data_IF_049960879424
#
_entry.id   IF_049960879424
#
_cell.length_a   1.000
_cell.length_b   1.000
_cell.length_c   1.000
_cell.angle_alpha   90.00
_cell.angle_beta   90.00
_cell.angle_gamma   90.00
#
_symmetry.space_group_name_H-M   'P 1'
#
loop_
_entity.id
_entity.type
_entity.pdbx_description
1 polymer ?
#
# COMPACT_ATOMS: atom_id res chain seq x y z
N UNK A 1 -70.61 -15.69 16.09
CA UNK A 1 -70.78 -16.25 16.95
C UNK A 1 -69.49 -17.10 17.21
N UNK A 2 -68.63 -16.79 18.51
CA UNK A 2 -67.37 -17.70 19.17
C UNK A 2 -66.03 -17.85 18.00
N UNK A 3 -65.32 -17.93 18.34
CA UNK A 3 -63.91 -17.02 19.51
C UNK A 3 -62.77 -16.62 18.66
N UNK A 4 -62.13 -16.21 19.22
CA UNK A 4 -60.33 -15.30 19.44
C UNK A 4 -60.00 -16.49 19.88
N UNK A 5 -59.18 -16.82 19.33
CA UNK A 5 -57.84 -17.46 19.96
C UNK A 5 -56.44 -16.82 19.97
N UNK A 6 -56.03 -16.31 21.06
CA UNK A 6 -54.99 -14.81 21.11
C UNK A 6 -53.69 -16.25 21.51
N UNK A 7 -52.80 -16.65 20.94
CA UNK A 7 -51.50 -17.22 21.38
C UNK A 7 -50.68 -16.27 22.03
N UNK A 8 -50.58 -16.16 23.28
CA UNK A 8 -50.13 -15.82 24.33
C UNK A 8 -48.66 -16.28 24.37
N UNK A 9 -47.47 -16.00 23.60
CA UNK A 9 -46.28 -16.49 23.94
C UNK A 9 -45.63 -15.23 25.08
N UNK A 10 -45.16 -16.72 26.45
CA UNK A 10 -44.60 -16.38 27.77
C UNK A 10 -43.13 -16.40 26.75
N UNK A 11 -42.70 -14.87 26.91
CA UNK A 11 -40.89 -14.31 27.14
C UNK A 11 -40.93 -14.53 28.56
N UNK A 12 -40.03 -15.77 29.10
CA UNK A 12 -39.49 -15.76 29.93
C UNK A 12 -38.27 -15.34 30.28
N UNK A 13 -38.32 -14.43 31.01
CA UNK A 13 -36.76 -13.80 31.07
C UNK A 13 -35.71 -14.20 30.92
N UNK A 14 -34.30 -13.82 30.49
CA UNK A 14 -33.02 -13.88 30.35
C UNK A 14 -32.47 -12.42 31.29
N UNK A 15 -32.39 -12.99 32.18
CA UNK A 15 -31.75 -11.32 32.85
C UNK A 15 -30.93 -10.61 32.25
N UNK A 16 -31.13 -9.20 32.15
CA UNK A 16 -30.28 -8.25 31.43
C UNK A 16 -28.77 -8.69 31.58
N UNK A 17 -28.32 -9.35 32.68
CA UNK A 17 -26.93 -9.71 33.15
C UNK A 17 -25.83 -10.43 32.45
N UNK A 18 -26.93 -11.88 31.88
CA UNK A 18 -26.36 -12.53 31.03
C UNK A 18 -25.85 -12.30 29.55
N UNK A 19 -26.88 -11.18 29.06
CA UNK A 19 -25.55 -10.66 27.69
C UNK A 19 -24.60 -10.09 27.75
N UNK A 20 -25.09 -9.22 28.95
CA UNK A 20 -23.64 -8.29 28.89
C UNK A 20 -21.92 -8.89 29.50
N UNK A 21 -22.17 -10.61 30.46
CA UNK A 21 -21.44 -11.05 30.39
C UNK A 21 -20.94 -11.69 29.49
N UNK A 22 -21.51 -11.73 27.90
CA UNK A 22 -21.48 -12.72 26.85
C UNK A 22 -20.37 -11.67 26.29
N UNK A 23 -20.46 -10.07 26.12
CA UNK A 23 -20.44 -8.89 25.42
C UNK A 23 -19.24 -8.68 26.10
N UNK A 24 -18.78 -8.75 27.20
CA UNK A 24 -17.65 -8.18 28.16
C UNK A 24 -16.24 -9.29 27.82
N UNK A 25 -16.95 -11.03 27.64
CA UNK A 25 -15.77 -12.22 27.14
C UNK A 25 -15.44 -11.99 26.24
N UNK A 26 -16.83 -11.46 25.13
CA UNK A 26 -16.25 -11.28 23.79
C UNK A 26 -15.66 -10.35 23.17
N UNK A 27 -15.43 -9.07 24.09
CA UNK A 27 -14.62 -8.31 24.00
C UNK A 27 -12.99 -8.48 24.34
N UNK A 28 -13.15 -9.03 25.79
CA UNK A 28 -11.99 -9.29 26.57
C UNK A 28 -10.82 -10.70 25.14
N UNK A 29 -11.82 -11.36 24.63
CA UNK A 29 -11.25 -12.52 23.35
C UNK A 29 -10.78 -11.78 22.53
N UNK A 30 -11.32 -10.87 21.83
CA UNK A 30 -10.90 -10.29 20.61
C UNK A 30 -9.51 -9.66 20.93
N UNK A 31 -9.66 -9.01 22.37
CA UNK A 31 -8.50 -8.38 22.90
C UNK A 31 -7.08 -9.08 22.72
N UNK A 32 -7.06 -10.36 22.95
CA UNK A 32 -5.79 -11.26 23.45
C UNK A 32 -5.35 -12.27 22.58
N UNK A 33 -5.77 -11.55 21.25
CA UNK A 33 -5.47 -12.42 20.05
C UNK A 33 -4.48 -10.96 19.02
N UNK A 34 -3.97 -10.05 19.27
CA UNK A 34 -3.23 -9.55 18.79
C UNK A 34 -1.99 -9.62 18.89
N UNK A 35 -1.41 -10.47 18.14
CA UNK A 35 -0.04 -10.65 17.73
C UNK A 35 0.41 -9.29 18.18
N UNK A 36 1.18 -8.85 18.79
CA UNK A 36 1.74 -7.48 19.57
C UNK A 36 3.10 -7.65 18.09
N UNK A 37 2.76 -7.12 16.90
CA UNK A 37 3.86 -6.74 15.98
C UNK A 37 5.18 -5.70 16.70
N UNK A 38 6.04 -6.82 16.57
CA UNK A 38 7.29 -6.49 16.70
C UNK A 38 7.20 -5.06 16.47
N UNK A 39 7.58 -3.84 17.91
CA UNK A 39 7.56 -2.63 17.11
C UNK A 39 8.76 -1.75 15.88
N UNK A 40 7.29 -1.29 14.88
CA UNK A 40 7.83 -1.20 13.76
C UNK A 40 9.04 0.00 13.77
N UNK A 41 9.74 -0.40 13.62
CA UNK A 41 11.11 1.02 13.42
C UNK A 41 10.97 1.82 12.15
N UNK A 42 10.73 3.53 12.58
CA UNK A 42 10.71 3.90 11.01
C UNK A 42 12.24 5.01 11.36
N UNK A 43 12.47 5.50 9.92
CA UNK A 43 14.00 6.45 10.26
C UNK A 43 13.81 7.15 10.92
N UNK A 44 14.37 8.23 11.46
CA UNK A 44 14.34 9.47 12.21
C UNK A 44 13.91 10.78 11.15
N UNK A 45 12.97 11.22 11.74
CA UNK A 45 12.05 12.60 10.79
C UNK A 45 13.25 13.56 11.25
N UNK A 46 13.49 14.08 9.46
CA UNK A 46 14.56 15.05 9.05
C UNK A 46 13.76 15.77 8.58
N UNK A 47 14.11 17.13 8.60
CA UNK A 47 14.12 17.96 6.80
C UNK A 47 14.89 17.79 5.68
N UNK A 48 14.32 17.57 4.41
CA UNK A 48 15.00 17.10 3.21
C UNK A 48 15.70 18.21 2.90
N UNK A 49 17.32 18.50 2.87
CA UNK A 49 18.14 19.58 2.72
C UNK A 49 19.13 19.15 1.37
N UNK A 50 18.70 18.20 0.56
CA UNK A 50 19.09 17.69 -0.68
C UNK A 50 19.52 16.34 -0.11
N UNK A 51 20.11 15.22 -1.27
CA UNK A 51 21.03 14.02 -1.47
C UNK A 51 22.22 14.10 -0.27
N UNK A 52 22.28 13.31 0.69
CA UNK A 52 23.33 13.17 1.13
C UNK A 52 24.66 12.41 0.33
N UNK A 53 25.91 12.38 0.75
CA UNK A 53 27.03 11.91 0.18
C UNK A 53 26.84 10.17 0.33
N UNK A 54 27.06 9.82 -0.68
CA UNK A 54 27.25 8.09 -1.09
C UNK A 54 28.68 7.73 -0.42
N UNK A 55 28.90 7.40 0.85
CA UNK A 55 30.02 6.11 0.63
C UNK A 55 30.61 5.44 0.09
N UNK A 56 31.45 4.44 -0.35
CA UNK A 56 31.65 3.74 -0.96
C UNK A 56 30.92 2.25 0.35
N UNK A 57 30.58 1.14 -0.61
CA UNK A 57 29.14 0.12 -0.06
C UNK A 57 29.52 -1.10 -0.76
N UNK A 58 29.80 -2.16 -0.37
CA UNK A 58 30.25 -3.12 -1.41
C UNK A 58 28.78 -3.77 -1.41
N UNK A 59 28.19 -4.47 -2.68
CA UNK A 59 27.16 -5.06 -2.73
C UNK A 59 27.13 -6.24 -2.18
N UNK A 60 25.91 -6.16 -1.36
CA UNK A 60 25.40 -7.49 -0.70
C UNK A 60 25.31 -8.75 -1.39
N UNK A 61 25.87 -9.52 -0.66
CA UNK A 61 25.43 -11.15 -0.92
C UNK A 61 23.94 -11.39 -1.17
N UNK A 62 23.85 -12.67 -2.05
CA UNK A 62 22.28 -12.89 -1.50
C UNK A 62 21.91 -13.29 -0.18
N UNK A 63 20.88 -12.39 0.05
CA UNK A 63 20.62 -12.86 1.49
C UNK A 63 21.81 -12.34 2.78
N UNK A 64 22.52 -11.33 2.47
CA UNK A 64 23.90 -11.41 3.22
C UNK A 64 23.60 -9.76 3.31
N UNK A 65 22.80 -9.62 4.74
CA UNK A 65 22.57 -7.82 4.51
C UNK A 65 24.20 -7.07 4.88
N UNK A 66 23.95 -5.68 4.53
CA UNK A 66 24.83 -4.87 5.07
C UNK A 66 24.36 -3.71 5.66
N UNK A 67 24.78 -2.77 6.48
CA UNK A 67 24.31 -1.56 6.85
C UNK A 67 24.79 -0.26 6.10
N UNK A 68 23.33 0.42 5.49
CA UNK A 68 23.89 1.63 5.15
C UNK A 68 24.86 2.43 5.98
N UNK A 69 25.89 3.08 5.63
CA UNK A 69 26.82 3.61 6.71
C UNK A 69 26.05 5.35 7.10
N UNK A 70 25.30 5.94 6.19
CA UNK A 70 24.67 6.81 6.27
C UNK A 70 23.72 6.99 7.37
N UNK A 71 22.34 6.07 6.73
CA UNK A 71 20.99 6.02 7.66
C UNK A 71 21.03 5.02 8.15
N UNK A 72 21.81 4.00 8.41
CA UNK A 72 21.92 2.61 9.29
C UNK A 72 20.96 1.47 9.13
N UNK A 73 19.55 1.76 8.26
CA UNK A 73 19.07 0.86 7.56
C UNK A 73 20.25 -0.79 7.02
N UNK A 74 19.12 -1.59 7.48
CA UNK A 74 19.91 -2.69 6.62
C UNK A 74 19.18 -3.43 5.68
N UNK A 75 19.91 -3.19 4.60
CA UNK A 75 19.54 -3.41 3.37
C UNK A 75 20.02 -4.99 3.34
N UNK A 76 19.12 -5.65 2.35
CA UNK A 76 19.09 -7.42 1.93
C UNK A 76 18.71 -7.23 0.68
N UNK A 77 20.10 -7.50 -0.49
CA UNK A 77 19.39 -8.57 -1.44
C UNK A 77 18.90 -9.49 -1.90
N UNK A 78 17.69 -9.45 -2.34
CA UNK A 78 16.43 -10.59 -2.29
C UNK A 78 16.27 -10.90 -3.38
N UNK A 79 17.01 -11.03 -4.40
CA UNK A 79 16.89 -11.90 -5.71
C UNK A 79 17.97 -12.06 -5.89
N UNK A 80 18.08 -13.28 -6.84
CA UNK A 80 19.52 -13.85 -7.85
C UNK A 80 19.54 -14.79 -8.77
N UNK A 81 20.12 -15.27 -9.12
CA UNK A 81 20.39 -15.61 -10.89
C UNK A 81 19.30 -16.79 -10.17
N UNK A 82 19.40 -17.77 -9.24
CA UNK A 82 18.49 -18.84 -9.23
C UNK A 82 17.09 -18.58 -9.17
N UNK A 83 16.45 -17.85 -9.18
CA UNK A 83 15.36 -17.51 -9.20
C UNK A 83 14.86 -17.17 -10.87
N UNK A 84 15.63 -16.88 -11.89
CA UNK A 84 15.29 -17.01 -13.06
C UNK A 84 15.67 -15.92 -13.84
N UNK A 85 15.39 -15.73 -15.09
CA UNK A 85 15.36 -14.01 -15.51
C UNK A 85 14.45 -13.80 -15.74
N UNK A 86 14.20 -12.42 -15.47
CA UNK A 86 12.49 -12.03 -16.15
C UNK A 86 13.28 -10.88 -17.19
N UNK A 87 12.29 -10.12 -18.17
CA UNK A 87 12.64 -9.55 -19.42
C UNK A 87 14.02 -8.88 -19.58
N UNK A 88 14.22 -8.61 -18.12
CA UNK A 88 15.18 -7.55 -18.40
C UNK A 88 16.39 -7.49 -17.56
N UNK A 89 16.70 -8.99 -17.06
CA UNK A 89 17.24 -9.49 -16.69
C UNK A 89 16.82 -10.67 -15.60
N UNK A 90 17.37 -10.46 -13.91
CA UNK A 90 16.76 -11.36 -12.85
C UNK A 90 16.04 -11.04 -12.74
N UNK A 91 15.03 -11.40 -11.47
CA UNK A 91 13.81 -11.40 -10.89
C UNK A 91 14.14 -9.76 -9.96
N UNK A 92 12.94 -9.17 -10.33
CA UNK A 92 13.33 -8.11 -9.66
C UNK A 92 11.99 -7.17 -9.43
N UNK A 93 11.59 -6.28 -8.41
CA UNK A 93 10.40 -5.55 -8.78
C UNK A 93 9.97 -5.14 -10.00
N UNK A 94 8.68 -4.85 -9.79
CA UNK A 94 7.72 -4.74 -11.48
C UNK A 94 7.89 -3.55 -11.29
N UNK A 95 7.19 -2.26 -10.62
CA UNK A 95 6.64 -1.13 -10.95
C UNK A 95 6.35 -0.64 -9.27
N UNK A 96 7.05 0.87 -9.16
CA UNK A 96 6.84 1.60 -8.72
C UNK A 96 5.19 1.74 -8.07
N UNK A 97 4.39 1.82 -8.63
CA UNK A 97 2.86 1.69 -8.82
C UNK A 97 2.34 0.52 -8.09
N UNK A 98 3.38 -0.83 -8.10
CA UNK A 98 2.89 -2.21 -8.27
C UNK A 98 3.31 -2.53 -6.45
N UNK A 99 2.33 -2.97 -5.78
CA UNK A 99 2.48 -3.47 -4.01
C UNK A 99 3.59 -4.81 -4.17
N UNK A 100 4.70 -4.79 -3.72
CA UNK A 100 4.99 -6.01 -3.80
C UNK A 100 4.51 -6.67 -2.86
N UNK A 101 4.35 -6.43 -1.46
CA UNK A 101 4.03 -7.22 -0.68
C UNK A 101 2.64 -7.30 -0.35
N UNK A 102 2.10 -8.61 0.15
CA UNK A 102 0.98 -8.41 0.44
C UNK A 102 0.58 -8.11 1.83
N UNK A 103 -0.67 -7.70 1.88
CA UNK A 103 -1.37 -7.12 3.01
C UNK A 103 -0.74 -7.18 4.30
N UNK A 104 -0.50 -8.14 4.90
CA UNK A 104 0.21 -8.80 6.25
C UNK A 104 1.43 -8.71 6.22
N UNK A 105 2.27 -8.35 4.75
CA UNK A 105 3.69 -8.46 4.82
C UNK A 105 4.14 -9.95 5.27
N UNK A 106 3.69 -10.95 5.00
CA UNK A 106 4.14 -12.34 4.76
C UNK A 106 4.45 -12.70 3.94
N UNK A 107 4.46 -12.17 2.45
CA UNK A 107 4.56 -12.48 0.95
C UNK A 107 5.22 -11.40 0.54
N UNK A 108 5.75 -11.66 -0.52
CA UNK A 108 6.11 -10.89 -1.49
C UNK A 108 6.25 -11.34 -2.86
N UNK A 109 5.33 -10.73 -3.83
CA UNK A 109 5.77 -10.67 -5.81
C UNK A 109 7.27 -10.57 -6.11
N UNK A 110 7.57 -10.50 -7.07
CA UNK A 110 8.53 -10.28 -8.09
C UNK A 110 8.26 -10.49 -9.19
N UNK A 111 8.43 -9.65 -10.41
CA UNK A 111 8.58 -9.72 -11.63
C UNK A 111 7.16 -9.83 -12.28
N UNK A 112 6.23 -9.08 -11.72
CA UNK A 112 4.85 -9.37 -12.05
C UNK A 112 4.11 -10.62 -11.53
N UNK A 113 4.35 -11.10 -10.79
CA UNK A 113 3.76 -12.54 -10.05
C UNK A 113 4.67 -13.56 -10.52
N UNK A 114 6.05 -13.96 -11.22
CA UNK A 114 6.85 -14.67 -11.76
C UNK A 114 7.52 -15.55 -10.32
N UNK A 115 7.53 -14.54 -9.63
CA UNK A 115 8.09 -15.60 -8.37
C UNK A 115 7.57 -14.61 -7.17
N UNK A 116 6.82 -15.58 -6.06
CA UNK A 116 6.58 -15.04 -4.32
C UNK A 116 7.53 -15.72 -3.67
N UNK A 117 8.24 -14.36 -2.41
CA UNK A 117 8.46 -14.83 -1.71
C UNK A 117 8.25 -15.08 -0.55
N UNK A 118 8.88 -15.53 0.91
CA UNK A 118 8.47 -15.80 2.10
C UNK A 118 8.99 -14.32 2.43
N UNK A 119 8.23 -13.78 2.87
CA UNK A 119 9.04 -11.79 3.13
C UNK A 119 9.81 -11.90 4.29
N UNK A 120 9.86 -12.75 5.02
CA UNK A 120 10.92 -13.43 6.46
C UNK A 120 12.00 -13.79 6.13
N UNK A 121 12.15 -14.59 4.77
CA UNK A 121 13.48 -15.03 4.84
C UNK A 121 13.58 -14.75 3.17
N UNK A 122 12.83 -14.12 2.68
CA UNK A 122 13.29 -13.81 1.25
C UNK A 122 13.64 -15.74 0.48
N UNK A 123 12.75 -16.37 0.97
CA UNK A 123 13.22 -17.90 0.31
C UNK A 123 12.20 -17.72 -0.57
N UNK A 124 11.75 -18.72 -1.35
CA UNK A 124 11.20 -18.86 -2.80
C UNK A 124 9.90 -19.20 -2.41
N UNK A 125 8.81 -19.09 -2.06
CA UNK A 125 7.61 -19.46 -1.45
C UNK A 125 6.77 -20.19 -2.69
N UNK A 126 6.85 -19.72 -3.63
CA UNK A 126 6.12 -19.99 -5.20
C UNK A 126 6.39 -19.53 -6.09
N UNK A 127 6.51 -20.47 -7.38
CA UNK A 127 6.62 -19.88 -8.96
C UNK A 127 5.17 -20.34 -9.56
N UNK A 128 4.42 -19.05 -9.42
CA UNK A 128 3.00 -19.34 -10.26
C UNK A 128 3.41 -19.16 -11.80
N UNK A 129 2.16 -20.08 -12.31
CA UNK A 129 2.27 -20.36 -13.47
C UNK A 129 0.98 -19.18 -14.28
N UNK A 130 1.07 -18.54 -16.01
CA UNK A 130 -0.36 -18.01 -16.36
C UNK A 130 -0.75 -16.70 -15.59
N UNK A 131 -0.33 -16.33 -14.58
CA UNK A 131 -0.95 -14.98 -13.85
C UNK A 131 -0.82 -13.88 -14.57
N UNK A 132 -1.41 -13.18 -15.20
CA UNK A 132 -1.18 -12.23 -16.08
C UNK A 132 -0.95 -11.07 -14.91
N UNK A 133 -0.94 -9.71 -15.45
CA UNK A 133 -0.52 -8.11 -14.46
C UNK A 133 -1.55 -8.32 -13.42
N UNK A 134 -0.85 -8.01 -12.17
CA UNK A 134 -1.49 -8.51 -10.93
C UNK A 134 -1.40 -7.42 -9.71
N UNK A 135 -2.92 -7.57 -8.72
CA UNK A 135 -2.32 -6.69 -7.80
C UNK A 135 -2.96 -7.35 -6.63
N UNK A 136 -2.37 -7.36 -5.38
CA UNK A 136 -2.52 -8.27 -4.18
C UNK A 136 -4.01 -7.52 -3.32
N UNK A 137 -4.49 -8.30 -2.92
CA UNK A 137 -6.03 -7.44 -2.04
C UNK A 137 -4.99 -6.64 -0.99
N UNK A 138 -6.00 -5.76 -0.60
CA UNK A 138 -5.86 -5.03 0.01
C UNK A 138 -6.52 -4.51 1.68
N UNK A 139 -6.47 -6.30 1.79
CA UNK A 139 -7.63 -6.15 2.94
C UNK A 139 -7.48 -8.04 3.31
N UNK A 140 -7.10 -8.68 2.06
CA UNK A 140 -6.80 -10.43 2.76
C UNK A 140 -5.52 -10.60 2.13
N UNK A 141 -4.16 -11.19 2.90
CA UNK A 141 -3.14 -11.62 2.42
C UNK A 141 -2.67 -12.49 2.13
N UNK A 142 -4.37 -13.30 1.28
CA UNK A 142 -3.83 -14.70 0.76
C UNK A 142 -4.45 -14.33 -0.64
N UNK A 143 -5.22 -12.88 -0.88
CA UNK A 143 -5.51 -12.85 -2.38
C UNK A 143 -4.89 -12.18 -3.42
N UNK A 144 -4.51 -12.80 -4.56
CA UNK A 144 -4.48 -12.05 -5.60
C UNK A 144 -5.10 -12.02 -6.98
N UNK A 145 -5.34 -10.01 -7.06
CA UNK A 145 -6.03 -10.35 -8.32
C UNK A 145 -5.36 -10.02 -9.48
N UNK A 146 -5.80 -11.03 -10.34
CA UNK A 146 -5.07 -11.24 -12.16
C UNK A 146 -5.65 -10.47 -13.11
N UNK A 147 -5.23 -10.57 -14.46
CA UNK A 147 -5.65 -10.78 -15.54
C UNK A 147 -5.29 -11.55 -16.51
N UNK A 148 -6.26 -12.41 -16.93
CA UNK A 148 -6.25 -13.15 -17.79
C UNK A 148 -6.74 -13.12 -19.38
N UNK A 149 -5.94 -12.32 -20.58
CA UNK A 149 -6.72 -12.21 -21.56
C UNK A 149 -8.11 -10.90 -21.20
N UNK A 150 -9.35 -11.32 -21.57
CA UNK A 150 -10.20 -10.81 -21.14
C UNK A 150 -10.98 -10.97 -19.69
N UNK A 151 -10.11 -12.25 -19.12
CA UNK A 151 -10.81 -12.16 -17.75
C UNK A 151 -10.12 -11.28 -16.46
N UNK A 152 -11.08 -10.93 -15.30
CA UNK A 152 -10.43 -10.53 -14.72
C UNK A 152 -10.54 -11.46 -13.17
N UNK A 153 -9.70 -11.96 -12.70
CA UNK A 153 -9.60 -13.49 -11.83
C UNK A 153 -8.67 -13.04 -10.49
N UNK A 154 -9.65 -13.93 -9.64
CA UNK A 154 -8.96 -13.86 -7.72
C UNK A 154 -8.02 -15.27 -7.93
N UNK A 155 -6.69 -15.27 -6.91
CA UNK A 155 -6.12 -16.38 -7.04
C UNK A 155 -6.18 -16.13 -5.18
N UNK A 156 -6.15 -16.83 -4.86
CA UNK A 156 -5.60 -17.44 -3.34
C UNK A 156 -4.24 -18.36 -3.62
N UNK A 157 -3.29 -17.73 -3.17
CA UNK A 157 -1.83 -18.10 -3.48
C UNK A 157 -1.59 -19.02 -2.52
N UNK A 158 -2.16 -19.59 -1.03
CA UNK A 158 -1.92 -20.39 -0.17
C UNK A 158 -2.57 -21.74 -0.60
N UNK A 159 -3.78 -21.66 -0.99
CA UNK A 159 -4.64 -22.92 -0.98
C UNK A 159 -4.69 -23.08 -2.82
N UNK A 160 -4.53 -22.17 -3.80
CA UNK A 160 -4.43 -22.27 -4.88
C UNK A 160 -5.95 -22.48 -5.72
N UNK A 161 -6.72 -21.83 -5.18
CA UNK A 161 -8.01 -21.69 -5.06
C UNK A 161 -8.25 -20.39 -6.64
N UNK A 162 -8.43 -20.55 -7.84
CA UNK A 162 -8.53 -19.64 -9.69
C UNK A 162 -9.60 -19.83 -9.25
N UNK A 163 -10.57 -18.46 -8.88
CA UNK A 163 -11.63 -17.76 -9.12
C UNK A 163 -11.93 -16.88 -10.43
N UNK A 164 -12.80 -17.34 -11.12
CA UNK A 164 -13.55 -16.64 -12.44
C UNK A 164 -13.94 -15.01 -11.97
N UNK A 165 -13.63 -13.82 -11.72
CA UNK A 165 -14.70 -12.81 -11.51
C UNK A 165 -15.57 -12.00 -12.13
N UNK A 166 -14.89 -11.81 -13.59
CA UNK A 166 -15.69 -11.39 -14.71
C UNK A 166 -14.99 -11.87 -15.68
N UNK A 167 -15.50 -11.82 -17.02
CA UNK A 167 -15.10 -11.52 -18.67
C UNK A 167 -15.38 -10.69 -19.18
N UNK A 168 -14.83 -9.90 -19.66
CA UNK A 168 -15.27 -8.69 -20.61
C UNK A 168 -15.05 -8.86 -22.14
N UNK A 169 -16.19 -8.35 -22.47
CA UNK A 169 -16.87 -8.89 -24.20
C UNK A 169 -15.86 -7.64 -24.79
N UNK A 170 -15.61 -7.00 -24.03
CA UNK A 170 -14.82 -5.82 -25.22
C UNK A 170 -13.08 -6.10 -25.42
N UNK A 171 -12.54 -7.56 -25.18
CA UNK A 171 -11.35 -7.70 -25.35
C UNK A 171 -10.38 -7.97 -24.50
N UNK A 172 -9.11 -8.50 -24.48
CA UNK A 172 -8.16 -8.58 -23.38
C UNK A 172 -8.06 -7.11 -22.55
N UNK A 173 -8.03 -7.08 -21.32
CA UNK A 173 -8.28 -6.71 -20.10
C UNK A 173 -6.78 -6.30 -19.71
N UNK A 174 -6.35 -4.94 -19.21
CA UNK A 174 -5.13 -5.14 -18.37
C UNK A 174 -5.62 -4.12 -17.19
N UNK A 175 -4.95 -3.70 -16.40
CA UNK A 175 -5.30 -2.79 -15.49
C UNK A 175 -4.37 -1.54 -15.45
N UNK A 176 -4.98 -0.84 -16.09
CA UNK A 176 -4.61 0.88 -16.27
C UNK A 176 -3.53 0.41 -17.01
N UNK A 177 -3.45 -0.19 -17.94
CA UNK A 177 -2.09 -0.11 -18.69
C UNK A 177 -0.92 -0.26 -18.04
N UNK A 178 -1.20 -1.55 -16.75
CA UNK A 178 -0.26 -2.28 -15.93
C UNK A 178 0.48 -1.15 -15.08
N UNK A 179 -0.15 -0.20 -14.79
CA UNK A 179 0.05 0.82 -13.81
C UNK A 179 -1.12 1.23 -12.95
N UNK A 180 -2.18 0.32 -13.21
CA UNK A 180 -3.50 0.73 -12.49
C UNK A 180 -3.60 0.19 -11.08
N UNK A 181 -4.61 0.13 -10.32
CA UNK A 181 -4.43 -0.51 -8.49
C UNK A 181 -5.85 -0.66 -8.44
N UNK A 182 -6.10 -1.40 -7.26
CA UNK A 182 -7.36 -1.05 -7.12
C UNK A 182 -7.57 -0.62 -5.58
N UNK A 183 -9.22 -0.03 -5.53
CA UNK A 183 -8.99 0.63 -4.66
C UNK A 183 -9.21 -0.13 -3.10
N UNK A 184 -8.52 0.71 -2.42
CA UNK A 184 -8.71 0.33 -0.35
C UNK A 184 -9.74 -0.83 -0.08
N UNK A 185 -10.22 -1.43 0.56
CA UNK A 185 -11.41 -2.50 0.75
C UNK A 185 -11.48 -3.53 -1.08
N UNK A 186 -10.76 -3.45 -1.96
CA UNK A 186 -10.51 -4.10 -2.78
C UNK A 186 -12.19 -4.42 -3.87
N UNK A 187 -12.82 -3.41 -3.22
CA UNK A 187 -14.06 -2.50 -4.32
C UNK A 187 -14.37 -2.72 -5.82
N UNK A 188 -13.28 -1.70 -6.33
CA UNK A 188 -13.37 -0.96 -7.39
C UNK A 188 -12.03 -1.47 -7.87
N UNK A 189 -12.12 -1.49 -9.05
CA UNK A 189 -10.90 -1.63 -10.48
C UNK A 189 -11.20 -0.89 -11.53
N UNK A 190 -9.96 -0.16 -12.08
CA UNK A 190 -10.49 0.44 -13.92
C UNK A 190 -9.38 -0.63 -14.21
N UNK A 191 -9.90 -1.15 -14.96
CA UNK A 191 -9.58 -2.15 -16.37
C UNK A 191 -9.47 -1.73 -17.75
N UNK A 192 -8.98 -1.64 -18.57
CA UNK A 192 -8.73 -0.85 -20.03
C UNK A 192 -8.72 -2.09 -20.92
N UNK A 193 -9.19 -1.88 -22.48
CA UNK A 193 -9.24 -2.52 -23.72
C UNK A 193 -8.94 -1.52 -25.08
N UNK A 194 -7.11 -1.20 -25.11
CA UNK A 194 -6.59 -0.35 -25.74
C UNK A 194 -7.10 1.34 -24.95
N UNK A 195 -7.89 1.83 -25.93
CA UNK A 195 -8.52 3.36 -25.29
C UNK A 195 -9.74 3.35 -24.36
N UNK A 196 -10.41 2.27 -24.51
CA UNK A 196 -11.76 2.14 -23.32
C UNK A 196 -11.15 1.93 -22.39
N UNK A 197 -11.51 2.74 -21.26
CA UNK A 197 -11.47 2.42 -19.78
C UNK A 197 -12.59 1.98 -19.18
N UNK A 198 -12.47 1.36 -18.30
CA UNK A 198 -13.91 0.53 -17.54
C UNK A 198 -13.57 0.40 -16.19
N UNK A 199 -14.66 0.75 -15.65
CA UNK A 199 -15.15 0.61 -14.23
C UNK A 199 -15.55 -0.36 -13.37
N UNK A 200 -15.02 -1.40 -12.59
CA UNK A 200 -14.94 -2.60 -12.62
C UNK A 200 -15.34 -2.51 -11.23
N UNK A 201 -17.18 -3.17 -10.42
CA UNK A 201 -17.26 -3.28 -9.19
C UNK A 201 -17.16 -4.72 -8.60
N UNK A 202 -15.74 -5.15 -8.34
CA UNK A 202 -15.23 -6.14 -7.65
C UNK A 202 -16.22 -7.17 -7.28
N UNK A 203 -17.03 -6.52 -6.57
CA UNK A 203 -17.59 -7.04 -4.88
C UNK A 203 -18.97 -7.17 -5.18
N UNK A 204 -19.79 -6.78 -6.70
CA UNK A 204 -21.08 -6.83 -6.91
C UNK A 204 -21.15 -7.60 -8.35
N UNK A 205 -19.31 -7.67 -9.14
CA UNK A 205 -19.72 -7.69 -10.19
C UNK A 205 -20.41 -7.11 -11.43
N UNK A 206 -20.07 -5.84 -11.34
CA UNK A 206 -20.66 -5.14 -11.81
C UNK A 206 -19.88 -3.90 -13.11
N UNK A 207 -20.02 -3.84 -14.16
CA UNK A 207 -19.43 -2.72 -15.02
C UNK A 207 -19.81 -1.23 -14.54
N UNK A 208 -19.52 -0.55 -13.80
CA UNK A 208 -20.25 0.55 -13.36
C UNK A 208 -20.54 1.57 -14.66
N UNK A 209 -19.01 2.04 -15.11
CA UNK A 209 -19.00 2.58 -16.28
C UNK A 209 -17.74 2.40 -17.23
N UNK A 210 -18.54 2.29 -18.75
CA UNK A 210 -17.30 1.90 -19.97
C UNK A 210 -16.88 3.66 -20.60
N UNK A 211 -16.09 4.40 -20.74
CA UNK A 211 -15.58 5.34 -21.73
C UNK A 211 -14.54 5.10 -22.32
N UNK A 212 -13.90 5.61 -23.70
CA UNK A 212 -13.51 5.62 -24.61
C UNK A 212 -12.70 7.51 -24.20
N UNK A 213 -11.45 6.78 -23.35
CA UNK A 213 -10.47 8.14 -22.98
C UNK A 213 -9.36 8.89 -24.28
N UNK A 214 -9.41 7.93 -25.18
CA UNK A 214 -8.30 8.00 -26.38
C UNK A 214 -7.30 7.18 -25.92
N UNK A 215 -5.97 7.65 -26.46
CA UNK A 215 -4.89 7.03 -26.04
C UNK A 215 -4.44 7.42 -24.57
N UNK A 216 -3.94 6.24 -23.95
CA UNK A 216 -4.06 6.53 -22.24
C UNK A 216 -2.09 6.00 -22.29
N UNK A 217 -2.05 6.63 -21.24
CA UNK A 217 -0.20 6.23 -21.09
C UNK A 217 -0.83 5.02 -19.46
N UNK A 218 -1.48 5.25 -19.06
CA UNK A 218 -2.20 4.78 -17.81
C UNK A 218 -3.47 5.43 -16.86
N UNK A 219 -4.14 4.48 -16.71
CA UNK A 219 -5.29 5.10 -15.78
C UNK A 219 -5.17 4.35 -14.38
N UNK A 220 -5.97 4.81 -13.36
CA UNK A 220 -5.73 4.12 -11.80
C UNK A 220 -7.04 4.89 -10.98
N UNK A 221 -7.76 3.58 -10.38
CA UNK A 221 -8.20 3.63 -9.28
C UNK A 221 -7.77 4.60 -8.07
N UNK A 222 -8.81 5.76 -7.65
CA UNK A 222 -8.37 6.48 -6.33
C UNK A 222 -8.63 5.20 -5.15
N UNK A 223 -7.57 5.12 -3.79
CA UNK A 223 -7.73 4.33 -3.14
C UNK A 223 -8.99 4.04 -2.25
N UNK A 224 -9.78 5.29 -2.11
CA UNK A 224 -11.00 5.28 -1.58
C UNK A 224 -11.71 4.79 -2.56
N UNK A 225 -11.99 4.98 -4.18
CA UNK A 225 -12.73 4.09 -5.18
C UNK A 225 -13.91 4.99 -5.84
N UNK A 226 -13.97 6.36 -5.44
CA UNK A 226 -14.69 7.66 -5.92
C UNK A 226 -13.99 8.38 -7.36
N UNK A 227 -13.03 8.04 -7.52
CA UNK A 227 -12.07 8.89 -8.88
C UNK A 227 -11.37 7.62 -9.27
N UNK A 228 -11.09 8.16 -10.80
CA UNK A 228 -10.39 7.70 -11.43
C UNK A 228 -9.63 8.46 -11.98
N UNK A 229 -8.07 8.60 -11.58
CA UNK A 229 -6.76 9.53 -12.46
C UNK A 229 -6.46 8.55 -13.49
N UNK A 230 -5.90 9.34 -14.65
CA UNK A 230 -5.86 8.71 -16.09
C UNK A 230 -4.69 10.20 -16.55
N UNK A 231 -3.39 9.70 -17.15
CA UNK A 231 -2.91 10.37 -17.77
C UNK A 231 -3.13 9.89 -19.40
N UNK A 232 -3.50 10.38 -19.95
CA UNK A 232 -3.48 11.06 -21.53
C UNK A 232 -2.30 9.75 -22.14
N UNK A 233 -1.63 9.58 -23.08
CA UNK A 233 -0.47 9.05 -23.82
C UNK A 233 0.37 10.23 -24.03
N UNK A 234 0.12 11.34 -24.20
CA UNK A 234 0.99 12.45 -24.61
C UNK A 234 1.25 13.29 -22.75
N UNK A 235 2.69 13.32 -22.47
CA UNK A 235 2.58 13.99 -21.50
C UNK A 235 2.34 15.62 -21.02
N UNK A 236 2.02 15.71 -22.14
CA UNK A 236 1.52 17.85 -22.64
C UNK A 236 0.18 17.50 -22.38
N UNK A 237 -0.63 16.52 -22.06
CA UNK A 237 -1.91 16.37 -21.96
C UNK A 237 -2.42 16.58 -20.69
N UNK A 238 -1.45 16.46 -19.78
CA UNK A 238 -1.46 16.56 -17.87
C UNK A 238 -1.43 15.02 -17.42
N UNK A 239 -2.46 15.52 -16.51
CA UNK A 239 -3.14 14.50 -15.44
C UNK A 239 -4.50 14.70 -15.36
N UNK A 240 -5.59 13.84 -15.48
CA UNK A 240 -6.76 14.17 -15.47
C UNK A 240 -7.56 13.53 -14.42
N UNK A 241 -8.58 14.05 -13.86
CA UNK A 241 -9.53 13.19 -12.71
C UNK A 241 -10.82 13.17 -13.32
N UNK A 242 -11.48 11.94 -13.29
CA UNK A 242 -13.05 11.75 -13.46
C UNK A 242 -13.32 11.04 -12.38
N UNK A 243 -14.67 11.16 -12.11
CA UNK A 243 -15.29 10.66 -11.26
C UNK A 243 -15.49 9.07 -11.12
N UNK A 244 -16.28 8.21 -10.45
CA UNK A 244 -16.34 6.15 -10.84
C UNK A 244 -16.82 6.79 -11.74
N UNK A 245 -18.14 7.27 -12.61
CA UNK A 245 -19.05 7.08 -13.44
C UNK A 245 -18.07 7.74 -14.79
N UNK A 246 -17.05 8.01 -14.45
CA UNK A 246 -15.97 8.30 -15.94
C UNK A 246 -16.25 9.77 -16.54
N UNK A 247 -16.99 10.78 -15.70
CA UNK A 247 -17.33 12.25 -15.85
C UNK A 247 -15.78 12.89 -15.50
N UNK A 248 -15.65 13.58 -16.83
CA UNK A 248 -14.76 14.44 -16.53
C UNK A 248 -14.97 15.63 -15.64
N UNK A 249 -13.90 15.51 -14.61
CA UNK A 249 -14.32 16.53 -12.99
C UNK A 249 -13.17 17.72 -13.28
N UNK A 250 -11.97 17.23 -13.69
CA UNK A 250 -10.93 18.56 -13.93
C UNK A 250 -9.21 17.84 -14.65
N UNK A 251 -8.65 18.70 -15.00
CA UNK A 251 -7.10 18.34 -15.05
C UNK A 251 -6.40 19.40 -14.05
N UNK A 252 -5.57 17.92 -13.35
CA UNK A 252 -4.95 18.55 -12.03
C UNK A 252 -3.22 19.21 -12.35
N UNK A 253 -2.83 18.82 -13.26
CA UNK A 253 -1.26 18.87 -13.75
C UNK A 253 -1.79 18.98 -15.33
N UNK A 254 -0.83 20.23 -15.79
CA UNK A 254 -0.93 20.68 -16.96
C UNK A 254 0.37 19.73 -18.16
N UNK A 255 1.75 18.98 -17.28
CA UNK A 255 2.00 17.99 -17.45
C UNK A 255 2.41 16.84 -16.74
N UNK A 256 2.16 15.92 -17.31
CA UNK A 256 2.34 14.59 -17.00
C UNK A 256 3.25 14.10 -16.38
N UNK A 257 3.76 13.23 -15.07
CA UNK A 257 5.40 13.11 -15.17
C UNK A 257 4.58 11.83 -13.90
N UNK A 258 5.74 10.95 -13.99
CA UNK A 258 5.70 9.71 -12.72
C UNK A 258 5.09 10.36 -11.31
N UNK A 259 3.68 9.40 -10.88
CA UNK A 259 2.96 9.78 -10.10
C UNK A 259 2.35 8.46 -9.60
N UNK A 260 1.39 8.96 -7.99
CA UNK A 260 0.86 8.11 -7.97
C UNK A 260 -0.30 8.61 -6.95
N UNK A 261 -1.21 7.67 -6.89
CA UNK A 261 -2.50 8.46 -5.73
C UNK A 261 -2.43 8.05 -4.53
N UNK A 262 -2.67 8.61 -3.52
CA UNK A 262 -2.63 8.81 -2.13
C UNK A 262 -3.28 9.67 -1.43
N UNK A 263 -3.16 9.42 0.13
CA UNK A 263 -3.83 10.85 0.86
C UNK A 263 -2.84 12.05 1.51
N UNK A 264 -2.93 13.14 1.84
CA UNK A 264 -2.36 13.79 2.67
C UNK A 264 -2.58 13.73 4.06
N UNK A 265 -1.84 14.70 4.71
CA UNK A 265 -1.68 13.80 6.05
C UNK A 265 -3.05 14.43 6.67
N UNK A 266 -3.96 15.14 6.18
CA UNK A 266 -5.24 15.77 6.16
C UNK A 266 -6.40 14.64 6.14
N UNK A 267 -6.06 13.80 5.31
CA UNK A 267 -7.05 12.30 4.70
C UNK A 267 -7.74 13.21 3.58
N UNK A 268 -7.16 14.10 2.56
CA UNK A 268 -7.73 14.27 1.15
C UNK A 268 -7.04 13.29 0.35
N UNK A 269 -7.61 12.85 -0.55
CA UNK A 269 -6.97 12.07 -2.01
C UNK A 269 -6.33 12.97 -2.76
N UNK A 270 -5.37 12.39 -3.09
CA UNK A 270 -4.30 13.79 -3.32
C UNK A 270 -3.15 12.72 -4.92
N UNK A 271 -2.93 13.37 -5.93
CA UNK A 271 -2.26 12.53 -6.83
C UNK A 271 -0.90 13.00 -6.73
N UNK A 272 0.03 12.40 -6.48
CA UNK A 272 1.83 13.03 -5.89
C UNK A 272 2.28 12.96 -7.00
N UNK A 273 3.03 13.77 -7.92
CA UNK A 273 4.01 13.56 -8.79
C UNK A 273 5.40 13.42 -8.84
N UNK A 274 6.05 13.57 -9.40
CA UNK A 274 7.69 14.36 -9.85
C UNK A 274 8.10 15.22 -10.91
N UNK A 275 9.12 16.00 -10.38
CA UNK A 275 9.51 16.66 -11.66
C UNK A 275 9.02 18.20 -11.58
N UNK A 276 8.74 18.91 -10.30
CA UNK A 276 9.14 18.79 -9.08
C UNK A 276 8.21 17.91 -8.29
N UNK A 277 8.84 17.47 -7.39
CA UNK A 277 7.89 16.98 -6.39
C UNK A 277 6.45 17.89 -5.74
N UNK A 278 5.16 17.31 -6.23
CA UNK A 278 3.91 18.37 -5.84
C UNK A 278 3.09 17.17 -6.40
N UNK A 279 1.84 17.50 -5.05
CA UNK A 279 0.63 17.26 -5.23
C UNK A 279 -0.51 17.86 -5.23
N UNK A 280 -1.48 17.20 -5.85
CA UNK A 280 -2.94 18.04 -5.97
C UNK A 280 -4.23 16.92 -5.25
N UNK A 281 -4.79 17.77 -4.85
CA UNK A 281 -5.69 17.30 -4.18
C UNK A 281 -7.25 16.69 -5.71
N UNK A 282 -7.43 15.41 -5.37
CA UNK A 282 -8.18 15.17 -6.29
C UNK A 282 -10.08 15.87 -6.29
N UNK A 283 -10.58 15.99 -5.03
CA UNK A 283 -11.76 16.72 -4.62
C UNK A 283 -11.88 18.30 -5.53
N UNK A 284 -10.68 19.01 -5.53
CA UNK A 284 -10.72 20.39 -5.73
C UNK A 284 -9.59 20.80 -7.02
N UNK A 285 -9.29 20.04 -6.68
CA UNK A 285 -7.74 20.13 -8.07
C UNK A 285 -6.33 21.73 -7.77
N UNK A 286 -6.51 21.75 -5.98
CA UNK A 286 -5.66 22.25 -5.13
C UNK A 286 -4.24 21.50 -5.21
N UNK A 287 -3.15 22.61 -5.84
CA UNK A 287 -1.74 22.24 -5.77
C UNK A 287 -0.91 22.40 -4.53
N UNK A 288 -0.16 21.49 -3.88
CA UNK A 288 0.61 21.77 -3.12
C UNK A 288 2.09 21.54 -3.65
N UNK A 289 3.05 22.63 -3.57
CA UNK A 289 4.34 22.29 -4.05
C UNK A 289 5.16 21.95 -2.61
N UNK A 290 5.70 20.61 -2.67
CA UNK A 290 6.53 20.03 -1.72
C UNK A 290 8.10 20.46 -1.94
N UNK A 291 8.36 21.23 -2.66
CA UNK A 291 9.48 22.03 -2.45
C UNK A 291 10.79 21.19 -2.66
N UNK A 292 10.49 19.78 -3.04
CA UNK A 292 11.57 18.85 -3.58
C UNK A 292 12.08 18.95 -5.44
N UNK A 293 12.52 19.50 -5.68
CA UNK A 293 13.24 19.14 -7.17
C UNK A 293 14.22 17.91 -7.44
N UNK A 294 13.16 16.79 -7.36
CA UNK A 294 13.66 15.35 -7.83
C UNK A 294 12.92 14.93 -8.98
N UNK A 295 13.82 14.37 -9.51
CA UNK A 295 12.87 13.56 -11.32
C UNK A 295 13.04 12.06 -10.92
N UNK A 296 12.36 11.15 -10.34
CA UNK A 296 12.33 9.53 -10.35
C UNK A 296 11.38 9.32 -10.50
N UNK A 297 10.99 8.18 -9.84
CA UNK A 297 9.89 7.53 -9.15
C UNK A 297 9.29 7.64 -7.64
N UNK A 298 7.92 7.57 -7.71
CA UNK A 298 7.32 7.76 -6.45
C UNK A 298 6.38 6.68 -6.44
N UNK A 299 5.84 5.94 -5.46
CA UNK A 299 4.87 5.08 -4.90
C UNK A 299 3.94 5.68 -3.62
N UNK A 300 2.57 5.82 -3.73
CA UNK A 300 1.92 5.94 -2.39
C UNK A 300 1.12 4.58 -2.53
N UNK A 301 2.01 3.34 -2.35
CA UNK A 301 1.15 1.83 -2.02
C UNK A 301 1.49 1.66 -0.34
N UNK A 302 1.46 2.00 0.46
CA UNK A 302 1.24 2.14 1.61
C UNK A 302 0.18 2.08 2.75
N UNK A 303 -0.22 1.71 2.07
CA UNK A 303 -2.18 1.94 2.29
C UNK A 303 -2.45 1.44 4.02
N UNK A 304 -1.59 1.17 4.85
CA UNK A 304 -1.77 0.95 6.27
C UNK A 304 -0.71 2.07 6.55
N UNK A 305 -0.70 3.11 5.56
CA UNK A 305 0.55 4.27 6.41
C UNK A 305 0.14 5.40 5.43
N UNK A 306 -1.11 6.28 5.80
CA UNK A 306 -1.43 7.45 4.60
C UNK A 306 -0.66 8.60 5.29
N UNK A 307 -0.49 9.53 4.43
CA UNK A 307 0.01 10.77 4.62
C UNK A 307 1.27 10.63 4.12
N UNK A 308 1.94 9.52 3.55
CA UNK A 308 3.55 9.24 2.95
C UNK A 308 3.28 8.81 1.85
N UNK A 309 5.18 9.25 1.10
CA UNK A 309 4.80 8.62 -0.70
C UNK A 309 6.16 8.15 -0.30
N UNK A 310 7.14 7.24 -0.61
CA UNK A 310 8.28 6.55 -0.73
C UNK A 310 8.29 7.28 -2.54
N UNK A 311 9.95 8.30 -2.33
CA UNK A 311 10.42 8.88 -3.17
C UNK A 311 11.79 8.33 -3.43
N UNK A 312 12.36 8.14 -4.86
CA UNK A 312 13.11 7.18 -5.71
C UNK A 312 13.98 8.12 -6.31
N UNK A 313 14.70 9.00 -6.04
CA UNK A 313 15.72 9.87 -6.35
C UNK A 313 16.44 9.09 -7.81
N UNK A 314 16.29 9.44 -9.40
CA UNK A 314 17.15 9.18 -10.56
C UNK A 314 18.55 9.58 -10.33
N UNK A 315 19.60 10.73 -9.28
CA UNK A 315 20.43 11.14 -9.62
C UNK A 315 21.41 10.31 -9.08
N UNK A 316 22.84 10.81 -9.66
CA UNK A 316 24.06 9.58 -8.98
C UNK A 316 24.34 9.80 -7.50
N UNK A 317 23.74 10.47 -6.44
CA UNK A 317 23.33 10.05 -5.42
C UNK A 317 22.09 9.91 -4.72
N UNK A 318 21.92 9.01 -5.62
CA UNK A 318 20.67 8.67 -5.41
C UNK A 318 19.65 8.14 -3.91
N UNK A 319 18.93 8.36 -3.46
CA UNK A 319 18.29 8.01 -2.31
C UNK A 319 17.03 7.33 -2.40
N UNK A 320 16.39 6.75 -1.11
CA UNK A 320 15.15 6.22 -1.16
C UNK A 320 14.72 6.49 0.31
N UNK A 321 13.73 7.58 0.06
CA UNK A 321 13.15 7.74 1.30
C UNK A 321 11.33 8.42 1.64
N UNK A 322 10.75 7.96 2.27
CA UNK A 322 9.31 8.65 2.92
C UNK A 322 9.50 10.03 3.16
N UNK A 323 8.60 10.74 2.35
CA UNK A 323 8.03 11.85 2.64
C UNK A 323 6.86 11.74 2.71
N UNK A 324 7.13 13.12 3.75
CA UNK A 324 5.28 13.47 4.51
C UNK A 324 4.64 14.69 3.49
N UNK A 325 3.88 14.28 3.31
CA UNK A 325 2.61 15.29 2.20
C UNK A 325 1.61 15.66 3.35
N UNK A 326 2.44 16.58 3.85
CA UNK A 326 2.12 17.67 5.16
C UNK A 326 3.09 19.49 4.35
N UNK A 327 3.48 19.65 3.21
CA UNK A 327 4.42 20.59 2.89
C UNK A 327 5.61 21.10 3.61
N UNK A 328 5.92 20.41 4.66
CA UNK A 328 6.95 20.85 5.42
C UNK A 328 8.37 20.28 5.34
N UNK A 329 8.22 19.53 4.12
CA UNK A 329 9.76 18.66 3.53
C UNK A 329 10.18 17.40 4.33
N UNK A 330 9.25 17.19 5.59
CA UNK A 330 9.54 15.96 6.83
C UNK A 330 10.13 14.94 5.88
N UNK A 331 10.88 14.45 6.05
CA UNK A 331 10.97 12.82 5.60
C UNK A 331 12.04 11.56 6.35
N UNK A 332 11.86 10.38 6.08
CA UNK A 332 12.69 9.20 6.79
C UNK A 332 13.46 8.80 5.66
N UNK A 333 14.75 9.06 6.20
CA UNK A 333 15.61 8.41 4.96
C UNK A 333 15.83 7.11 5.20
N UNK A 334 15.82 6.02 3.95
CA UNK A 334 16.06 4.66 4.02
C UNK A 334 17.61 3.89 3.46
N UNK A 335 17.82 4.37 2.52
CA UNK A 335 19.21 3.95 1.55
C UNK A 335 19.60 5.08 0.76
N UNK A 336 20.70 4.78 0.41
CA UNK A 336 21.06 5.22 -0.98
C UNK A 336 20.95 4.22 -1.99
N UNK A 337 20.62 4.00 -2.98
CA UNK A 337 19.99 3.41 -3.71
C UNK A 337 21.12 2.49 -4.79
N UNK A 338 22.09 3.20 -5.06
CA UNK A 338 23.65 2.58 -5.42
C UNK A 338 23.03 1.99 -6.54
N UNK A 339 22.33 2.26 -8.13
CA UNK A 339 21.86 1.93 -8.97
C UNK A 339 22.69 3.41 -10.13
N UNK A 340 23.05 2.68 -11.29
CA UNK A 340 23.73 3.53 -12.46
C UNK A 340 22.74 4.37 -13.11
N UNK A 341 21.11 3.65 -13.02
CA UNK A 341 20.31 4.21 -13.91
C UNK A 341 20.53 4.13 -15.41
N UNK A 342 21.62 3.69 -15.96
CA UNK A 342 21.63 3.30 -17.36
C UNK A 342 20.39 2.75 -18.10
N UNK A 343 19.79 1.81 -17.49
CA UNK A 343 18.78 1.36 -18.49
C UNK A 343 17.47 1.69 -17.31
N UNK A 344 16.17 1.35 -18.19
CA UNK A 344 14.67 1.34 -17.74
C UNK A 344 14.46 0.61 -16.61
N UNK A 345 15.26 -0.33 -16.14
CA UNK A 345 15.48 -2.08 -15.32
C UNK A 345 16.19 -1.18 -13.76
N UNK A 346 17.27 -0.65 -14.45
CA UNK A 346 18.07 -0.06 -13.13
C UNK A 346 17.86 0.87 -12.79
N UNK A 347 16.71 1.51 -13.08
CA UNK A 347 15.94 3.02 -12.73
C UNK A 347 15.15 2.33 -10.97
N UNK A 348 15.64 2.99 -10.02
CA UNK A 348 14.86 2.82 -8.67
C UNK A 348 13.53 2.78 -8.66
N UNK A 349 12.85 2.11 -9.02
CA UNK A 349 11.21 2.21 -8.65
C UNK A 349 10.37 1.26 -7.21
N UNK A 350 11.29 2.27 -6.31
CA UNK A 350 11.10 2.38 -4.65
C UNK A 350 9.55 2.13 -4.56
N UNK A 351 9.12 0.88 -3.94
CA UNK A 351 8.08 1.43 -2.73
C UNK A 351 7.97 0.48 -1.89
N UNK A 352 7.21 1.15 -0.55
CA UNK A 352 6.75 1.02 0.81
C UNK A 352 6.03 -0.56 0.67
N UNK A 353 6.63 -1.33 1.97
CA UNK A 353 5.79 -1.84 2.42
C UNK A 353 4.16 -1.64 3.14
N UNK A 354 3.17 -1.92 3.14
CA UNK A 354 1.57 -1.75 3.15
C UNK A 354 2.12 -0.84 4.60
N UNK A 355 2.59 -1.29 5.29
CA UNK A 355 2.76 -0.37 6.51
C UNK A 355 4.00 0.94 6.82
N UNK A 356 4.70 1.03 5.59
CA UNK A 356 5.97 1.89 5.40
C UNK A 356 6.84 1.46 5.82
N UNK A 357 7.54 0.38 7.17
CA UNK A 357 8.46 0.26 7.72
C UNK A 357 9.58 -0.26 6.77
N UNK A 358 9.35 -0.87 5.89
CA UNK A 358 10.07 -1.19 4.55
C UNK A 358 9.92 -0.64 3.06
N UNK A 359 11.58 -0.88 2.81
CA UNK A 359 10.78 -0.25 1.32
C UNK A 359 12.17 -1.08 0.14
N UNK A 360 11.43 -1.33 -0.85
CA UNK A 360 12.11 -2.45 -2.12
C UNK A 360 12.05 -1.51 -2.89
N UNK A 361 13.49 -1.44 -4.07
CA UNK A 361 13.91 -1.06 -4.90
C UNK A 361 14.77 -1.87 -6.07
N UNK A 362 14.70 -1.33 -7.23
CA UNK A 362 15.94 -2.27 -8.39
C UNK A 362 17.28 -1.54 -8.18
N UNK A 363 18.35 -2.43 -8.03
CA UNK A 363 19.59 -1.61 -8.36
C UNK A 363 20.50 -2.81 -9.20
N UNK A 364 21.55 -2.43 -9.80
CA UNK A 364 22.98 -2.67 -10.29
C UNK A 364 23.86 -2.78 -10.03
N UNK A 365 23.83 -1.74 -8.78
CA UNK A 365 24.88 -1.55 -7.57
C UNK A 365 25.85 -1.31 -8.73
N UNK A 366 25.81 -0.03 -9.62
CA UNK A 366 26.61 -0.03 -10.66
C UNK A 366 27.88 -1.02 -11.48
N UNK A 367 26.47 -2.41 -11.82
CA UNK A 367 27.48 -3.64 -12.12
C UNK A 367 27.02 -4.30 -13.49
N UNK A 368 25.56 -3.63 -14.14
CA UNK A 368 24.98 -3.69 -15.00
C UNK A 368 23.72 -4.52 -14.87
N UNK A 369 23.69 -5.64 -13.45
CA UNK A 369 23.05 -6.77 -13.41
C UNK A 369 22.15 -5.97 -12.88
N UNK A 370 20.21 -6.10 -12.70
CA UNK A 370 19.87 -5.57 -11.75
C UNK A 370 19.37 -6.81 -11.04
N UNK A 371 19.06 -6.27 -9.76
CA UNK A 371 18.74 -7.31 -8.53
C UNK A 371 17.21 -5.94 -7.47
N UNK A 372 16.55 -7.17 -6.91
CA UNK A 372 15.51 -6.24 -5.92
C UNK A 372 16.41 -6.33 -4.34
N UNK A 373 15.89 -5.10 -4.19
CA UNK A 373 16.79 -4.95 -2.60
C UNK A 373 15.90 -4.84 -1.74
N UNK A 374 15.63 -4.96 -0.41
CA UNK A 374 14.77 -4.12 0.80
C UNK A 374 15.65 -3.15 1.69
N UNK A 375 15.29 -2.61 2.30
CA UNK A 375 15.80 -1.29 3.45
C UNK A 375 14.72 -1.74 4.15
N UNK A 376 15.02 -2.02 5.67
CA UNK A 376 14.27 -1.85 6.94
C UNK A 376 15.17 -1.25 8.09
N UNK A 377 14.84 -0.59 8.75
CA UNK A 377 15.46 0.27 9.78
C UNK A 377 15.58 -1.37 10.98
N UNK A 378 17.17 -1.50 11.53
CA UNK A 378 17.20 -2.71 12.24
C UNK A 378 16.55 -2.86 13.86
N UNK A 379 15.69 -3.24 13.90
CA UNK A 379 14.65 -3.23 15.08
C UNK A 379 15.32 -2.71 16.29
N UNK A 380 15.05 -2.55 17.62
CA UNK A 380 15.73 -2.30 18.38
C UNK A 380 15.91 -3.65 19.45
N UNK A 381 17.12 -4.34 19.19
CA UNK A 381 17.64 -5.61 19.34
C UNK A 381 17.67 -5.61 20.55
N UNK A 382 17.20 -4.64 21.59
CA UNK A 382 17.31 -4.98 23.13
C UNK A 382 16.30 -5.09 23.99
N UNK A 383 15.06 -4.77 23.14
CA UNK A 383 13.53 -4.93 23.55
C UNK A 383 12.95 -6.27 23.07
N UNK A 384 13.23 -7.23 23.78
CA UNK A 384 12.14 -8.55 23.80
C UNK A 384 11.57 -8.91 24.84
N UNK A 385 10.97 -7.78 25.01
CA UNK A 385 10.08 -7.87 26.28
C UNK A 385 8.54 -7.05 25.65
N UNK A 386 7.07 -7.96 25.73
CA UNK A 386 5.92 -7.34 25.03
C UNK A 386 5.67 -6.34 26.23
N UNK A 387 5.27 -5.47 25.07
CA UNK A 387 4.35 -4.40 26.18
C UNK A 387 3.49 -5.00 27.54
N UNK A 388 3.60 -4.34 28.29
CA UNK A 388 2.73 -4.61 29.43
C UNK A 388 1.17 -3.92 29.28
N UNK A 389 0.29 -5.13 28.95
CA UNK A 389 -1.05 -5.01 28.72
C UNK A 389 -1.50 -3.94 29.70
N UNK A 390 -1.95 -2.87 29.33
CA UNK A 390 -2.86 -2.07 29.68
C UNK A 390 -3.47 -2.26 31.30
N UNK A 391 -3.33 -1.93 32.20
CA UNK A 391 -3.98 -1.86 33.73
C UNK A 391 -5.31 -1.50 33.92
N UNK A 392 -6.24 -1.55 34.48
CA UNK A 392 -7.33 -1.42 35.06
C UNK A 392 -8.35 -0.90 34.26
N UNK A 393 -8.46 -2.00 33.08
CA UNK A 393 -9.63 -1.31 31.89
C UNK A 393 -11.27 -1.07 32.69
N UNK A 394 -11.58 -0.51 33.01
CA UNK A 394 -13.14 -0.20 33.16
C UNK A 394 -13.77 0.88 32.68
N UNK A 395 -15.32 0.01 32.21
CA UNK A 395 -16.12 0.78 31.81
C UNK A 395 -16.55 2.24 33.01
N UNK A 396 -16.58 3.75 32.41
CA UNK A 396 -16.64 4.68 32.84
C UNK A 396 -17.95 5.45 32.69
N UNK A 397 -18.62 5.43 31.33
CA UNK A 397 -20.10 5.24 30.82
C UNK A 397 -20.65 4.38 30.11
N UNK A 398 -22.08 4.63 30.49
CA UNK A 398 -22.90 3.78 29.05
C UNK A 398 -23.77 4.40 29.27
N UNK A 399 -24.18 4.41 27.50
CA UNK A 399 -25.15 5.20 26.76
C UNK A 399 -25.86 4.48 26.34
N UNK A 400 -27.29 4.91 25.29
CA UNK A 400 -27.82 3.52 24.19
C UNK A 400 -27.36 3.39 23.14
N UNK A 401 -26.01 4.48 22.77
CA UNK A 401 -25.22 4.44 21.51
C UNK A 401 -23.53 4.14 21.65
N UNK A 402 -23.51 3.91 22.98
CA UNK A 402 -22.22 3.28 23.27
C UNK A 402 -21.14 3.01 24.59
N UNK A 403 -20.31 2.79 25.09
CA UNK A 403 -19.46 2.55 26.23
C UNK A 403 -18.44 3.13 25.99
N UNK A 404 -18.62 4.02 27.31
CA UNK A 404 -17.22 4.85 27.78
C UNK A 404 -16.01 3.82 28.60
N UNK A 405 -14.59 3.49 28.03
CA UNK A 405 -13.77 2.76 29.01
C UNK A 405 -13.03 3.93 29.54
N UNK A 406 -12.20 3.49 30.63
CA UNK A 406 -10.65 3.97 30.48
C UNK A 406 -9.87 2.71 31.14
N UNK A 407 -8.53 3.29 30.93
CA UNK A 407 -7.56 2.60 31.50
C UNK A 407 -6.12 3.10 31.44
N UNK A 408 -5.70 2.56 32.58
CA UNK A 408 -3.76 2.94 32.90
C UNK A 408 -3.18 2.79 31.65
N UNK A 409 -2.25 3.82 30.88
CA UNK A 409 -1.26 3.23 30.11
C UNK A 409 -0.04 2.45 30.31
N UNK A 410 0.22 1.42 29.38
CA UNK A 410 1.65 0.89 29.69
C UNK A 410 2.95 1.75 30.16
N UNK A 411 3.39 1.15 31.08
CA UNK A 411 4.68 1.83 31.19
C UNK A 411 5.75 1.63 30.65
N UNK A 412 5.36 1.26 29.38
CA UNK A 412 6.78 1.10 28.60
C UNK A 412 6.20 2.09 27.28
N UNK A 413 5.48 2.78 27.28
CA UNK A 413 4.80 4.13 26.90
C UNK A 413 5.65 4.93 27.32
N UNK A 414 6.90 5.27 26.90
CA UNK A 414 7.61 6.68 26.65
C UNK A 414 7.09 7.20 26.27
N UNK A 415 5.70 8.40 26.01
CA UNK A 415 5.32 9.25 24.81
C UNK A 415 5.93 10.40 25.54
N UNK A 416 7.03 11.31 24.82
CA UNK A 416 7.05 12.59 25.38
C UNK A 416 6.57 13.40 24.67
N UNK A 417 5.03 12.99 24.47
CA UNK A 417 3.98 14.16 24.10
C UNK A 417 2.71 13.79 25.28
N UNK A 418 2.92 14.64 26.53
CA UNK A 418 1.68 14.67 26.76
C UNK A 418 -0.07 15.49 26.69
N UNK A 419 -0.47 14.26 26.06
CA UNK A 419 -1.85 14.46 25.98
C UNK A 419 -2.56 12.85 26.35
N UNK A 420 -4.13 13.33 27.05
CA UNK A 420 -4.53 11.70 27.37
C UNK A 420 -5.11 11.40 26.18
N UNK A 421 -5.07 9.46 26.16
CA UNK A 421 -5.19 9.05 25.26
C UNK A 421 -7.33 9.23 25.16
N UNK A 422 -7.96 9.72 24.21
CA UNK A 422 -9.75 10.07 23.95
C UNK A 422 -9.86 8.84 23.49
N UNK A 423 -10.94 8.29 24.20
CA UNK A 423 -11.73 6.98 23.57
C UNK A 423 -12.04 7.49 22.50
N UNK A 424 -11.76 6.18 21.39
CA UNK A 424 -12.08 5.68 19.91
C UNK A 424 -14.22 5.80 20.38
N UNK A 425 -14.76 6.76 20.02
CA UNK A 425 -16.29 6.38 19.73
C UNK A 425 -16.82 4.93 18.58
N UNK A 426 -16.47 3.68 19.28
CA UNK A 426 -17.60 2.74 17.67
C UNK A 426 -18.94 3.14 17.68
N UNK A 427 -19.50 3.99 16.94
CA UNK A 427 -20.65 3.82 16.45
C UNK A 427 -21.05 2.69 15.47
N UNK A 428 -22.13 2.35 15.62
CA UNK A 428 -22.83 0.90 15.14
C UNK A 428 -23.56 1.70 14.24
#
# INVERSE_FOLDING_TARGET
MKRSNALALIYRGVSPLSLWTVLIIACLTVCAGTNALADTVYPPNTVYGGPQNVPPLPRPGYLQPVIDPVFGAKITRISDESMGLSSAGYMQHHYSKDQPWNHDMTLIKLSNTRVILDAKTYQIFKRPSGKGESRWSTVDPSILFYTRGNQFRKWNVRSDEDVLLHTFSEGNISIGSNEGNISIGDRYVVVNVDTLVIVYDIANDIVVAKKDLGPIDWATMSQSGNYVVSRPGSSALGVVVYDRNLNLLRKIFDKGAHGDVGYDTAGNEVFVQMCPVQMSRLDNGQVTNLGISLCGHLSARNHLRLGWVSVGDGGANAEIFALRLDGMKTVERFAHMRTSGATYDAQAKGVFSPDGSKVMWNSDWGSGTVYAYVAEMPGNSGDTVPPVAPANLRVTGISQTGVDLSWNTSPDMTDTIGQPASAAILNH
#
